data_IF_809855908017
#
_entry.id   IF_809855908017
#
_cell.length_a   1.000
_cell.length_b   1.000
_cell.length_c   1.000
_cell.angle_alpha   90.00
_cell.angle_beta   90.00
_cell.angle_gamma   90.00
#
_symmetry.space_group_name_H-M   'P 1'
#
loop_
_entity.id
_entity.type
_entity.pdbx_description
1 polymer ?
#
# COMPACT_ATOMS: atom_id res chain seq x y z
N UNK A 1 -16.90 -11.36 3.54
CA UNK A 1 -15.84 -10.36 2.24
C UNK A 1 -17.88 -10.22 1.74
N UNK A 2 -17.26 -8.48 2.21
CA UNK A 2 -18.52 -7.95 1.78
C UNK A 2 -18.34 -6.84 0.99
N UNK A 3 -19.34 -6.62 -0.67
CA UNK A 3 -18.87 -5.85 -1.04
C UNK A 3 -19.68 -4.27 -0.56
N UNK A 4 -18.77 -3.11 -1.36
CA UNK A 4 -19.13 -1.95 -0.84
C UNK A 4 -19.16 -1.02 -1.95
N UNK A 5 -20.53 -0.06 -2.21
CA UNK A 5 -20.65 1.06 -2.97
C UNK A 5 -20.30 2.69 -2.06
N UNK A 6 -19.16 2.91 -2.77
CA UNK A 6 -18.58 4.14 -1.60
C UNK A 6 -19.05 5.52 -2.71
N UNK A 7 -19.39 6.25 -1.80
CA UNK A 7 -19.45 7.61 -2.53
C UNK A 7 -18.40 8.28 -2.63
N UNK A 8 -17.95 9.01 -4.02
CA UNK A 8 -16.44 9.78 -3.58
C UNK A 8 -16.96 11.21 -4.67
N UNK A 9 -17.26 12.22 -4.00
CA UNK A 9 -17.67 13.51 -5.06
C UNK A 9 -19.01 13.10 -5.12
N UNK A 10 -19.14 13.29 -6.63
CA UNK A 10 -20.49 12.89 -7.21
C UNK A 10 -20.40 11.48 -7.87
N UNK A 11 -19.50 11.23 -8.21
CA UNK A 11 -19.59 8.98 -8.33
C UNK A 11 -19.98 8.15 -7.45
N UNK A 12 -19.48 7.14 -7.66
CA UNK A 12 -18.79 6.11 -6.57
C UNK A 12 -17.71 5.02 -7.05
N UNK A 13 -17.32 4.32 -6.07
CA UNK A 13 -16.38 3.12 -6.35
C UNK A 13 -16.55 2.01 -5.75
N UNK A 14 -16.39 0.85 -6.61
CA UNK A 14 -16.35 -0.54 -5.67
C UNK A 14 -15.67 -0.69 -4.50
N UNK A 15 -15.80 -1.47 -3.34
CA UNK A 15 -14.77 -1.67 -2.69
C UNK A 15 -14.96 -3.12 -1.91
N UNK A 16 -14.18 -3.88 -1.51
CA UNK A 16 -14.23 -4.98 -1.23
C UNK A 16 -13.46 -5.31 0.27
N UNK A 17 -14.36 -5.17 1.50
CA UNK A 17 -13.97 -5.58 2.81
C UNK A 17 -13.81 -7.22 2.74
N UNK A 18 -12.67 -7.77 3.05
CA UNK A 18 -12.21 -9.14 3.79
C UNK A 18 -11.98 -9.03 5.07
N UNK A 19 -12.53 -9.62 6.06
CA UNK A 19 -12.01 -9.71 7.40
C UNK A 19 -11.04 -10.89 7.36
N UNK A 20 -10.04 -10.39 8.34
CA UNK A 20 -9.30 -11.11 8.62
C UNK A 20 -9.44 -13.17 8.99
N UNK A 21 -8.76 -13.88 8.77
CA UNK A 21 -8.95 -15.02 9.11
C UNK A 21 -8.44 -15.68 10.20
N UNK A 22 -7.32 -15.64 10.50
CA UNK A 22 -6.88 -15.60 11.73
C UNK A 22 -7.62 -14.33 12.83
N UNK A 23 -7.73 -14.47 14.01
CA UNK A 23 -7.88 -13.94 15.48
C UNK A 23 -7.26 -12.51 14.81
N UNK A 24 -8.25 -11.50 14.67
CA UNK A 24 -7.79 -10.01 14.50
C UNK A 24 -7.52 -9.37 15.29
N UNK A 25 -6.68 -8.69 15.59
CA UNK A 25 -6.22 -7.34 15.76
C UNK A 25 -6.81 -5.84 15.95
N UNK A 26 -7.86 -6.30 15.27
CA UNK A 26 -8.52 -4.79 15.10
C UNK A 26 -7.88 -4.06 14.04
N UNK A 27 -7.09 -4.62 13.05
CA UNK A 27 -6.33 -3.73 12.67
C UNK A 27 -6.72 -3.78 11.10
N UNK A 28 -7.18 -2.85 10.50
CA UNK A 28 -7.77 -2.47 8.94
C UNK A 28 -6.91 -2.02 8.57
N UNK A 29 -6.29 -2.24 7.42
CA UNK A 29 -5.67 -2.36 6.20
C UNK A 29 -6.83 -1.49 4.58
N UNK A 30 -6.54 -0.59 4.24
CA UNK A 30 -7.00 0.32 2.67
C UNK A 30 -6.01 0.33 2.15
N UNK A 31 -6.01 -0.78 0.88
CA UNK A 31 -5.30 -1.14 0.38
C UNK A 31 -5.72 -0.30 -0.98
N UNK A 32 -4.80 0.24 -1.49
CA UNK A 32 -5.28 0.81 -2.80
C UNK A 32 -4.23 0.16 -4.28
N UNK A 33 -4.75 -0.07 -5.20
CA UNK A 33 -4.02 -0.64 -6.31
C UNK A 33 -2.48 0.16 -6.68
N UNK A 34 -2.46 -0.59 -7.79
CA UNK A 34 -0.81 0.79 -8.89
C UNK A 34 -1.91 0.77 -9.40
N UNK A 35 -0.88 1.97 -10.37
CA UNK A 35 -1.46 2.01 -11.95
C UNK A 35 -1.83 0.84 -12.74
N UNK A 36 -2.77 1.56 -13.88
CA UNK A 36 -3.68 0.00 -14.60
C UNK A 36 -3.50 -0.95 -13.66
N UNK A 37 -3.91 -1.06 -12.37
CA UNK A 37 -4.12 -2.21 -11.47
C UNK A 37 -5.75 -2.22 -11.38
N UNK A 38 -6.35 -3.02 -10.38
CA UNK A 38 -7.66 -3.23 -10.45
C UNK A 38 -7.78 -3.97 -8.93
N UNK A 39 -8.74 -3.70 -8.35
CA UNK A 39 -9.34 -4.34 -6.66
C UNK A 39 -9.19 -6.06 -6.68
N UNK A 40 -9.29 -6.87 -7.80
CA UNK A 40 -8.92 -7.78 -7.94
C UNK A 40 -8.16 -8.36 -9.20
N UNK A 41 -6.89 -7.62 -9.25
CA UNK A 41 -6.26 -8.40 -9.50
C UNK A 41 -5.27 -9.41 -8.67
N UNK A 42 -4.89 -10.17 -9.40
CA UNK A 42 -3.97 -11.59 -8.97
C UNK A 42 -3.01 -11.13 -8.01
N UNK A 43 -2.33 -10.15 -8.16
CA UNK A 43 -1.23 -9.61 -7.22
C UNK A 43 -1.99 -9.05 -5.74
N UNK A 44 -3.00 -8.46 -5.67
CA UNK A 44 -4.08 -7.69 -4.97
C UNK A 44 -4.78 -8.71 -4.22
N UNK A 45 -4.66 -9.69 -4.82
CA UNK A 45 -5.81 -11.24 -3.67
C UNK A 45 -4.61 -11.74 -3.39
N UNK A 46 -3.59 -11.99 -3.60
CA UNK A 46 -2.49 -12.97 -3.25
C UNK A 46 -2.25 -12.01 -2.03
N UNK A 47 -1.53 -10.89 -2.12
CA UNK A 47 -1.34 -10.22 -1.12
C UNK A 47 -2.09 -9.98 -0.01
N UNK A 48 -3.54 -9.76 -0.63
CA UNK A 48 -4.56 -9.84 0.72
C UNK A 48 -4.90 -10.81 1.74
N UNK A 49 -5.17 -12.17 0.57
CA UNK A 49 -5.07 -13.30 1.27
C UNK A 49 -3.57 -13.91 2.49
N UNK A 50 -2.70 -13.57 2.25
CA UNK A 50 -1.28 -12.75 3.03
C UNK A 50 -1.48 -12.69 4.35
N UNK A 51 -2.20 -11.20 4.19
CA UNK A 51 -2.38 -10.33 5.48
C UNK A 51 -3.85 -10.89 5.99
N UNK A 52 -4.57 -11.19 5.59
CA UNK A 52 -5.51 -11.66 6.05
C UNK A 52 -5.41 -13.15 7.06
N UNK A 53 -4.76 -14.19 6.12
CA UNK A 53 -3.66 -14.78 7.43
C UNK A 53 -2.72 -14.88 8.90
N UNK A 54 -2.91 -13.23 9.08
CA UNK A 54 -1.67 -12.70 9.93
C UNK A 54 -2.85 -11.80 10.87
N UNK A 55 -4.19 -11.76 10.33
CA UNK A 55 -5.01 -11.03 11.44
C UNK A 55 -5.27 -9.68 10.74
N UNK A 56 -4.82 -9.32 9.90
CA UNK A 56 -5.28 -8.13 9.06
C UNK A 56 -6.36 -7.92 8.47
N UNK A 57 -7.69 -7.34 8.85
CA UNK A 57 -8.84 -6.77 7.71
C UNK A 57 -7.99 -5.73 6.66
N UNK A 58 -8.58 -5.90 5.79
CA UNK A 58 -8.78 -5.56 4.15
C UNK A 58 -9.75 -5.11 3.91
N UNK A 59 -9.37 -3.64 3.45
CA UNK A 59 -10.23 -2.74 2.30
C UNK A 59 -9.87 -2.77 0.86
N UNK A 60 -10.05 -3.84 -0.04
CA UNK A 60 -9.14 -3.33 -1.38
C UNK A 60 -10.25 -2.53 -2.41
N UNK A 61 -9.75 -1.97 -3.34
CA UNK A 61 -10.92 -0.82 -3.63
C UNK A 61 -10.66 -0.43 -5.40
N UNK A 62 -11.04 -0.22 -6.24
CA UNK A 62 -11.02 0.63 -7.53
C UNK A 62 -10.67 2.24 -7.38
N UNK A 63 -9.76 2.84 -8.13
CA UNK A 63 -10.15 3.94 -8.66
C UNK A 63 -11.02 4.31 -9.24
N UNK A 64 -11.31 5.67 -9.24
CA UNK A 64 -12.48 6.22 -10.37
C UNK A 64 -12.75 5.93 -11.88
N UNK A 65 -10.87 5.78 -12.30
CA UNK A 65 -10.74 6.20 -13.52
C UNK A 65 -11.03 4.31 -13.96
N UNK A 66 -11.15 3.28 -13.35
CA UNK A 66 -11.27 2.17 -13.11
C UNK A 66 -12.57 1.70 -13.21
N UNK A 67 -13.52 2.66 -12.37
CA UNK A 67 -14.95 2.27 -12.49
C UNK A 67 -15.58 2.67 -13.85
N UNK A 68 -14.65 3.57 -14.65
CA UNK A 68 -15.34 4.44 -15.62
C UNK A 68 -14.51 4.01 -17.09
N UNK A 69 -13.74 2.53 -16.56
CA UNK A 69 -13.32 1.77 -17.74
C UNK A 69 -11.65 2.57 -18.53
N UNK A 70 -11.55 3.45 -17.93
CA UNK A 70 -10.26 4.30 -18.40
C UNK A 70 -9.16 3.55 -18.06
N UNK A 71 -8.31 3.56 -18.86
CA UNK A 71 -6.49 2.92 -18.49
C UNK A 71 -5.51 4.04 -18.14
N UNK A 72 -5.88 5.60 -18.18
CA UNK A 72 -5.30 6.33 -17.94
C UNK A 72 -5.64 6.70 -16.07
N UNK A 73 -4.78 6.57 -15.32
CA UNK A 73 -4.93 6.60 -14.13
C UNK A 73 -5.07 8.38 -13.73
N UNK A 74 -5.97 9.00 -13.02
CA UNK A 74 -6.95 9.92 -12.14
C UNK A 74 -5.74 10.79 -11.71
N UNK A 75 -5.47 12.48 -12.21
CA UNK A 75 -4.97 13.32 -11.03
C UNK A 75 -4.53 12.94 -9.62
N UNK A 76 -3.27 12.82 -8.84
CA UNK A 76 -3.53 12.47 -7.94
C UNK A 76 -4.57 12.85 -6.95
N UNK A 77 -4.88 14.11 -6.44
CA UNK A 77 -5.82 15.06 -5.60
C UNK A 77 -6.97 14.06 -6.08
N UNK A 78 -7.22 13.62 -7.29
CA UNK A 78 -8.56 12.42 -7.15
C UNK A 78 -7.96 11.44 -6.46
N UNK A 79 -7.40 10.84 -6.64
CA UNK A 79 -6.34 9.17 -5.85
C UNK A 79 -6.44 9.54 -4.75
N UNK A 80 -6.39 10.59 -4.03
CA UNK A 80 -6.03 10.42 -2.49
C UNK A 80 -7.30 10.81 -1.99
N UNK A 81 -8.66 11.93 -2.83
CA UNK A 81 -9.73 11.85 -2.42
C UNK A 81 -10.64 10.28 -2.50
N UNK A 82 -10.18 9.05 -3.46
CA UNK A 82 -10.98 7.92 -3.30
C UNK A 82 -10.17 7.62 -2.00
N UNK A 83 -9.05 7.51 -1.68
CA UNK A 83 -8.55 6.83 -0.85
C UNK A 83 -8.86 7.33 0.68
N UNK A 84 -9.65 8.61 0.61
CA UNK A 84 -10.00 9.24 2.28
C UNK A 84 -11.21 8.90 2.11
N UNK A 85 -11.93 8.84 1.09
CA UNK A 85 -13.44 8.32 0.93
C UNK A 85 -13.88 6.77 1.81
N UNK A 86 -13.07 5.72 1.07
CA UNK A 86 -12.62 4.36 1.46
C UNK A 86 -12.33 4.48 2.96
N UNK A 87 -11.04 5.09 3.31
CA UNK A 87 -10.69 4.81 4.77
C UNK A 87 -12.11 5.52 5.94
N UNK A 88 -12.76 7.03 5.42
CA UNK A 88 -13.98 7.42 6.19
C UNK A 88 -14.88 5.93 6.08
N UNK A 89 -15.49 5.66 4.90
CA UNK A 89 -16.67 4.71 4.76
C UNK A 89 -16.23 3.20 5.68
N UNK A 90 -14.65 2.46 5.58
CA UNK A 90 -14.57 1.50 6.06
C UNK A 90 -14.21 1.73 7.60
N UNK A 91 -13.55 3.11 8.15
CA UNK A 91 -13.26 3.36 9.94
C UNK A 91 -15.29 3.13 10.31
N UNK A 92 -16.18 3.81 9.58
CA UNK A 92 -17.43 3.48 10.20
C UNK A 92 -18.34 2.26 10.13
N UNK A 93 -17.89 1.39 9.11
CA UNK A 93 -18.56 0.50 8.70
C UNK A 93 -17.91 -0.71 9.91
N UNK A 94 -16.61 -0.80 9.86
CA UNK A 94 -15.90 -1.72 10.28
C UNK A 94 -15.17 -1.06 12.11
N UNK A 95 -15.38 -0.09 12.23
CA UNK A 95 -14.58 0.54 13.61
C UNK A 95 -13.26 0.07 13.81
N UNK A 96 -12.05 -0.45 13.04
CA UNK A 96 -11.26 -0.51 13.65
C UNK A 96 -10.49 -0.17 14.81
N UNK A 97 -9.59 -0.71 15.60
CA UNK A 97 -8.96 -0.02 16.65
C UNK A 97 -7.45 0.20 16.12
N UNK A 98 -7.17 0.47 14.65
CA UNK A 98 -6.38 0.58 14.34
C UNK A 98 -6.63 0.71 12.41
N UNK A 99 -6.46 1.68 11.78
CA UNK A 99 -6.37 2.36 10.79
C UNK A 99 -4.69 2.28 9.93
N UNK A 100 -4.83 1.04 9.11
CA UNK A 100 -3.22 1.37 8.19
C UNK A 100 -3.95 1.76 7.41
N UNK A 101 -3.20 3.27 6.34
CA UNK A 101 -3.50 3.26 4.96
C UNK A 101 -2.20 2.98 4.18
N UNK A 102 -2.54 2.78 2.41
CA UNK A 102 -1.16 2.70 2.11
C UNK A 102 -1.69 1.87 0.34
N UNK A 103 -0.96 1.03 -0.30
CA UNK A 103 -1.58 0.47 -1.06
C UNK A 103 0.35 0.13 -1.85
N UNK A 104 -0.36 -0.34 -3.33
CA UNK A 104 0.92 -0.55 -4.41
C UNK A 104 1.31 0.71 -5.28
N UNK A 105 2.50 0.69 -5.23
CA UNK A 105 3.37 1.80 -6.06
C UNK A 105 2.34 3.29 -6.53
N UNK A 106 1.62 3.48 -7.40
CA UNK A 106 1.00 4.77 -7.58
C UNK A 106 -0.42 4.67 -6.02
N UNK A 107 -0.67 4.17 -5.96
CA UNK A 107 -1.75 3.75 -4.84
C UNK A 107 -1.04 4.28 -3.20
N UNK A 108 0.37 3.59 -2.81
CA UNK A 108 0.84 4.05 -2.22
C UNK A 108 1.33 5.02 -2.05
N UNK A 109 2.10 5.70 -3.47
CA UNK A 109 2.17 7.46 -3.27
C UNK A 109 1.36 8.26 -3.24
N UNK A 110 -0.24 7.88 -3.48
CA UNK A 110 -1.34 8.63 -3.12
C UNK A 110 -1.95 8.74 -1.35
N UNK A 111 -1.64 7.60 -0.82
CA UNK A 111 -1.88 7.80 0.34
C UNK A 111 -0.80 8.37 1.57
N UNK A 112 0.87 7.78 0.69
CA UNK A 112 1.82 9.01 1.38
C UNK A 112 1.49 10.31 1.15
N UNK A 113 1.16 10.77 0.06
CA UNK A 113 0.85 12.32 -0.06
C UNK A 113 -0.33 12.71 1.06
N UNK A 114 -1.07 11.38 1.12
CA UNK A 114 -2.41 12.06 2.76
C UNK A 114 -1.38 11.97 3.87
N UNK A 115 -0.92 11.59 4.55
CA UNK A 115 0.02 11.17 5.18
C UNK A 115 1.15 12.13 5.58
N UNK A 116 1.02 13.14 4.75
CA UNK A 116 2.42 13.88 4.98
C UNK A 116 1.58 15.28 5.18
N UNK A 117 0.27 14.97 4.50
CA UNK A 117 -0.45 16.40 5.03
C UNK A 117 -1.38 16.37 6.43
N UNK A 118 -1.09 15.27 6.73
CA UNK A 118 -1.98 15.46 8.75
C UNK A 118 -2.79 14.14 7.94
N UNK A 119 -2.71 13.64 7.32
CA UNK A 119 -4.63 12.47 7.11
C UNK A 119 -4.52 11.71 8.81
N UNK A 120 -5.14 11.87 9.28
CA UNK A 120 -5.31 10.89 10.49
C UNK A 120 -5.86 9.53 10.43
N UNK A 121 -4.59 8.51 10.41
CA UNK A 121 -4.27 7.13 10.37
C UNK A 121 -3.04 6.55 11.52
N UNK A 122 -3.15 5.57 11.84
CA UNK A 122 -2.35 4.79 12.60
C UNK A 122 -0.72 4.57 12.03
N UNK A 123 -0.90 4.01 10.77
CA UNK A 123 0.33 3.62 9.98
C UNK A 123 0.01 3.73 8.38
N UNK A 124 0.95 3.52 8.18
CA UNK A 124 1.12 3.96 6.32
C UNK A 124 1.89 2.48 6.16
N UNK A 125 1.39 1.74 5.12
CA UNK A 125 2.66 0.72 4.54
C UNK A 125 2.29 1.32 3.00
N UNK A 126 3.78 1.02 2.51
CA UNK A 126 4.23 1.22 1.05
C UNK A 126 4.42 0.19 0.26
N UNK A 127 4.11 -0.80 -0.84
CA UNK A 127 4.41 -1.74 -1.66
C UNK A 127 4.68 -1.36 -2.55
N UNK A 128 6.25 -1.29 -3.33
CA UNK A 128 7.07 -1.46 -3.91
C UNK A 128 6.73 0.69 -4.23
N UNK A 129 6.84 1.21 -3.42
CA UNK A 129 6.89 2.84 -3.84
C UNK A 129 7.62 2.84 -4.75
N UNK A 130 6.98 3.78 -6.15
CA UNK A 130 7.87 3.92 -7.15
C UNK A 130 8.83 5.32 -6.25
N UNK A 131 9.82 5.70 -5.99
CA UNK A 131 10.18 6.60 -5.53
C UNK A 131 11.29 7.74 -7.01
N UNK A 132 11.36 6.77 -8.24
CA UNK A 132 11.14 7.46 -9.74
C UNK A 132 10.47 7.41 -10.76
N UNK A 133 10.48 7.92 -11.53
CA UNK A 133 9.99 7.07 -12.92
C UNK A 133 10.84 5.97 -13.48
N UNK A 134 10.60 5.09 -14.16
CA UNK A 134 11.59 3.79 -14.53
C UNK A 134 12.73 4.76 -15.80
N UNK A 135 13.99 4.32 -15.78
CA UNK A 135 14.51 5.17 -16.03
C UNK A 135 14.54 7.07 -16.03
N UNK A 136 14.55 7.40 -15.06
CA UNK A 136 14.90 8.59 -14.30
C UNK A 136 15.32 8.87 -13.08
N UNK A 137 16.01 8.38 -12.94
CA UNK A 137 16.29 7.94 -11.09
C UNK A 137 16.87 9.85 -10.60
N UNK A 138 16.82 10.60 -11.16
CA UNK A 138 17.30 11.99 -10.98
C UNK A 138 15.92 13.02 -10.85
N UNK A 139 14.70 12.41 -11.08
CA UNK A 139 13.48 12.45 -10.38
C UNK A 139 12.57 11.77 -9.03
N UNK A 140 13.28 12.61 -8.48
CA UNK A 140 12.95 11.74 -7.26
C UNK A 140 11.39 12.14 -6.54
N UNK A 141 10.50 11.59 -6.27
CA UNK A 141 9.32 11.61 -5.67
C UNK A 141 9.18 11.22 -4.27
N UNK A 142 9.97 11.92 -3.68
CA UNK A 142 10.39 12.00 -2.21
C UNK A 142 10.36 13.44 -1.36
N UNK A 143 10.26 14.41 -2.03
CA UNK A 143 9.94 15.64 -1.03
C UNK A 143 8.86 15.90 0.37
N UNK A 144 8.11 15.14 0.07
CA UNK A 144 6.70 15.03 0.69
C UNK A 144 7.26 14.21 2.29
N UNK A 145 8.05 13.00 1.87
CA UNK A 145 8.09 11.81 2.81
C UNK A 145 8.49 12.48 4.13
N UNK A 146 9.49 13.45 4.36
CA UNK A 146 9.95 13.93 5.27
C UNK A 146 8.68 14.61 6.33
N UNK A 147 7.55 15.00 6.05
CA UNK A 147 6.67 14.85 6.64
C UNK A 147 5.54 14.54 7.64
N UNK A 148 5.76 12.87 6.66
CA UNK A 148 5.36 11.63 7.58
C UNK A 148 5.39 11.36 8.87
N UNK A 149 5.02 11.30 10.07
CA UNK A 149 5.06 11.82 10.87
C UNK A 149 4.19 9.97 12.27
N UNK A 150 3.67 9.54 11.09
CA UNK A 150 3.33 8.00 11.78
C UNK A 150 4.06 7.09 11.85
N UNK A 151 4.22 5.54 11.76
CA UNK A 151 4.17 4.35 11.58
C UNK A 151 4.62 4.15 10.18
N UNK A 152 5.69 4.62 9.39
CA UNK A 152 5.76 3.68 8.04
C UNK A 152 6.18 2.69 7.60
N UNK A 153 6.27 1.45 7.11
CA UNK A 153 6.70 0.45 6.79
C UNK A 153 6.65 0.67 5.29
N UNK A 154 7.94 0.52 4.52
CA UNK A 154 7.85 0.50 3.15
C UNK A 154 8.79 -0.97 2.68
N UNK A 155 8.15 -1.65 1.53
CA UNK A 155 8.62 -3.11 0.99
C UNK A 155 8.90 -2.73 -0.27
N UNK A 156 10.21 -3.12 -0.98
CA UNK A 156 10.07 -2.77 -2.07
C UNK A 156 11.45 -4.45 -3.01
N UNK A 157 11.06 -4.22 -4.09
CA UNK A 157 12.06 -5.35 -4.90
C UNK A 157 13.24 -4.56 -4.82
N UNK A 158 14.13 -5.63 -4.37
CA UNK A 158 15.84 -4.99 -5.29
C UNK A 158 16.51 -5.10 -6.11
N UNK A 159 15.25 -5.44 -7.27
CA UNK A 159 15.31 -5.45 -8.43
C UNK A 159 14.34 -4.01 -9.28
N UNK A 160 13.50 -3.39 -8.35
CA UNK A 160 12.69 -2.79 -9.11
C UNK A 160 13.20 -1.64 -9.53
N UNK A 161 12.43 -1.36 -11.05
CA UNK A 161 13.20 -0.41 -11.77
C UNK A 161 12.75 1.09 -11.28
N UNK A 162 11.55 1.32 -10.61
CA UNK A 162 11.26 2.36 -10.07
C UNK A 162 11.71 2.94 -8.26
N UNK A 163 12.58 1.87 -8.32
CA UNK A 163 13.02 2.29 -6.85
C UNK A 163 14.52 1.90 -6.37
N UNK A 164 15.52 2.26 -6.87
CA UNK A 164 16.92 2.30 -7.30
C UNK A 164 17.11 2.39 -5.42
N UNK A 165 18.05 1.25 -4.75
CA UNK A 165 18.30 0.72 -3.37
C UNK A 165 18.48 2.02 -2.90
N UNK A 166 20.22 2.03 -3.43
CA UNK A 166 21.10 3.36 -3.48
C UNK A 166 20.58 4.82 -2.78
N UNK A 167 19.49 5.03 -3.86
CA UNK A 167 18.51 6.53 -3.29
C UNK A 167 17.74 6.43 -2.63
N UNK A 168 16.84 5.10 -2.55
CA UNK A 168 15.97 5.03 -1.23
C UNK A 168 16.51 4.78 -0.25
N UNK A 169 17.61 4.10 0.08
CA UNK A 169 18.23 4.56 1.99
C UNK A 169 18.64 5.92 1.74
N UNK A 170 19.61 6.31 0.93
CA UNK A 170 20.02 7.93 0.94
C UNK A 170 19.12 8.85 1.50
N UNK A 171 17.19 8.28 0.87
CA UNK A 171 16.36 8.89 1.09
C UNK A 171 16.02 8.90 2.81
N UNK A 172 15.55 7.98 3.31
CA UNK A 172 14.95 7.43 4.77
C UNK A 172 16.19 7.55 5.38
N UNK A 173 17.18 7.28 5.14
CA UNK A 173 18.74 7.85 6.30
C UNK A 173 18.47 9.18 6.72
N UNK A 174 17.91 10.38 5.74
CA UNK A 174 17.56 11.05 6.40
C UNK A 174 15.61 11.82 6.68
N UNK A 175 14.84 10.42 7.02
CA UNK A 175 13.68 10.76 7.46
C UNK A 175 13.41 10.32 8.96
N UNK A 176 12.76 10.67 9.32
CA UNK A 176 12.60 10.74 11.36
C UNK A 176 12.72 8.82 11.19
N UNK A 177 13.07 8.68 12.84
CA UNK A 177 12.92 6.81 12.92
C UNK A 177 11.75 6.07 12.89
N UNK A 178 10.56 6.86 12.72
CA UNK A 178 9.31 5.89 12.38
C UNK A 178 9.36 4.77 11.22
N UNK A 179 10.36 5.15 10.13
CA UNK A 179 10.21 4.50 9.22
C UNK A 179 10.99 3.56 9.11
N UNK A 180 10.42 2.10 8.85
CA UNK A 180 10.75 1.11 8.88
C UNK A 180 11.22 0.11 7.15
N UNK A 181 12.21 -0.05 6.50
CA UNK A 181 12.56 -0.12 5.01
C UNK A 181 12.93 -1.59 4.92
N UNK A 182 12.07 -2.54 4.26
CA UNK A 182 12.42 -3.87 4.38
C UNK A 182 12.74 -4.17 2.84
N UNK A 183 13.74 -4.70 2.22
CA UNK A 183 14.09 -4.90 0.62
C UNK A 183 13.52 -6.36 0.66
N UNK A 184 12.84 -6.59 -0.16
CA UNK A 184 12.63 -7.91 -0.82
C UNK A 184 13.19 -8.59 -1.87
N UNK A 185 14.23 -9.26 -1.47
CA UNK A 185 15.69 -9.78 -2.61
C UNK A 185 15.06 -10.61 -3.99
N UNK A 186 15.63 -9.96 -4.63
CA UNK A 186 15.82 -10.16 -6.29
C UNK A 186 14.42 -10.19 -7.01
N UNK A 187 13.18 -9.64 -5.72
CA UNK A 187 12.02 -9.18 -6.62
C UNK A 187 12.58 -7.72 -7.17
N UNK A 188 11.09 -7.62 -8.48
CA UNK A 188 10.82 -6.74 -9.33
C UNK A 188 9.54 -5.50 -8.81
N UNK A 189 9.15 -5.05 -9.69
CA UNK A 189 8.03 -4.23 -9.03
C UNK A 189 7.10 -4.52 -8.98
N UNK A 190 6.77 -5.76 -9.73
CA UNK A 190 5.61 -7.01 -9.04
C UNK A 190 5.60 -7.55 -7.83
N UNK A 191 7.19 -7.87 -7.49
CA UNK A 191 7.23 -8.68 -6.38
C UNK A 191 7.57 -10.01 -7.38
N UNK A 192 7.68 -10.31 -8.40
CA UNK A 192 8.24 -10.90 -9.24
C UNK A 192 9.86 -11.49 -9.31
N UNK A 193 9.81 -12.33 -9.19
CA UNK A 193 11.60 -12.92 -9.10
C UNK A 193 11.98 -14.32 -10.14
N UNK A 194 12.79 -13.82 -10.80
CA UNK A 194 13.62 -14.91 -11.48
C UNK A 194 13.58 -16.52 -11.20
N UNK A 195 13.64 -17.27 -11.73
CA UNK A 195 14.04 -18.77 -11.38
C UNK A 195 15.50 -18.77 -11.02
N UNK A 196 16.04 -18.21 -11.58
CA UNK A 196 17.85 -18.01 -11.13
C UNK A 196 17.83 -17.29 -9.33
N UNK A 197 16.85 -16.80 -9.03
CA UNK A 197 16.87 -16.46 -7.38
C UNK A 197 16.56 -18.03 -6.79
N UNK A 198 16.34 -18.92 -6.62
CA UNK A 198 15.96 -19.79 -5.67
C UNK A 198 14.93 -19.84 -5.33
N UNK A 199 14.27 -18.83 -5.79
CA UNK A 199 12.59 -18.03 -4.84
C UNK A 199 11.61 -18.28 -5.47
N UNK A 200 10.31 -18.66 -5.43
CA UNK A 200 9.05 -18.06 -6.16
C UNK A 200 8.40 -16.66 -5.43
N UNK A 201 7.28 -16.06 -6.80
CA UNK A 201 6.56 -14.76 -6.19
C UNK A 201 5.71 -15.39 -4.76
N UNK A 202 5.44 -16.30 -4.40
CA UNK A 202 5.01 -17.14 -3.25
C UNK A 202 5.38 -16.45 -2.03
N UNK A 203 7.14 -17.46 -2.04
CA UNK A 203 8.33 -16.92 -0.80
C UNK A 203 8.16 -15.54 -0.55
N UNK A 204 8.01 -14.61 -1.62
CA UNK A 204 8.34 -13.56 -1.73
C UNK A 204 6.71 -12.34 -1.26
N UNK A 205 5.43 -13.00 -1.58
CA UNK A 205 4.58 -12.85 -0.50
C UNK A 205 4.43 -13.15 0.79
N UNK A 206 4.84 -14.58 0.78
CA UNK A 206 4.88 -14.81 2.26
C UNK A 206 5.35 -13.82 3.43
N UNK A 207 6.65 -13.86 2.84
CA UNK A 207 7.84 -12.59 3.44
C UNK A 207 7.13 -11.24 3.79
N UNK A 208 6.44 -10.84 2.51
CA UNK A 208 5.34 -9.54 2.79
C UNK A 208 5.14 -9.35 3.63
N UNK A 209 3.96 -10.73 4.10
CA UNK A 209 2.96 -11.22 5.10
C UNK A 209 3.63 -10.94 6.45
N UNK A 210 4.90 -11.79 6.76
CA UNK A 210 4.88 -11.87 7.50
C UNK A 210 5.65 -10.60 8.54
N UNK A 211 6.53 -10.19 7.47
CA UNK A 211 7.20 -8.37 7.63
C UNK A 211 6.23 -7.86 8.53
N UNK A 212 4.52 -7.44 7.50
CA UNK A 212 3.70 -6.32 7.89
C UNK A 212 3.00 -6.68 9.72
N UNK A 213 3.32 -8.26 9.60
CA UNK A 213 2.62 -9.12 10.62
C UNK A 213 3.35 -8.31 11.76
N UNK A 214 4.84 -8.59 11.86
CA UNK A 214 5.93 -8.16 12.74
C UNK A 214 6.10 -6.63 13.11
N UNK A 215 5.92 -5.76 11.70
CA UNK A 215 5.90 -4.43 11.96
C UNK A 215 4.95 -3.68 12.91
N UNK A 216 3.71 -4.48 12.85
CA UNK A 216 1.87 -4.12 13.30
C UNK A 216 2.47 -4.70 14.83
N UNK A 217 2.87 -5.60 15.15
CA UNK A 217 3.26 -5.71 16.29
C UNK A 217 4.26 -4.87 17.35
N UNK A 218 4.87 -4.67 16.53
CA UNK A 218 6.07 -3.36 17.26
C UNK A 218 5.69 -1.82 17.68
N UNK A 219 4.55 -1.91 16.65
CA UNK A 219 3.79 -0.43 16.81
C UNK A 219 2.32 -0.82 17.96
N UNK A 220 2.72 -1.38 18.50
CA UNK A 220 1.44 -1.79 19.92
C UNK A 220 1.43 0.15 20.76
N UNK A 221 0.18 0.18 20.34
CA UNK A 221 -0.14 1.88 20.58
C UNK A 221 -0.80 1.39 22.13
#
# INVERSE_FOLDING_TARGET
MTEWRVPVDAETTTAIFEPAVASGRGTLFVCAHGAGGHLSDRGMLALSAQLRSRGIDIVRFNFLYRERNIGRPDPMPVLQRCVDAIAVYAREMVEPRRLIIGGRSMGGRAASMMAAEGYACDGLLLLAYPLHPAGKPEQLRSAHLAKIQIPTLCLNGTRDALCTRELMERVIGKLASNWTMHWLEGADHSFHVLKSSGRTDDDVLMEVGETVAAWGQAYTF
#
